data_IF_605744071503
#
_entry.id   IF_605744071503
#
_cell.length_a   1.000
_cell.length_b   1.000
_cell.length_c   1.000
_cell.angle_alpha   90.00
_cell.angle_beta   90.00
_cell.angle_gamma   90.00
#
_symmetry.space_group_name_H-M   'P 1'
#
loop_
_entity.id
_entity.type
_entity.pdbx_description
1 polymer ?
#
# COMPACT_ATOMS: atom_id res chain seq x y z
N UNK A 1 -74.52 -33.89 11.82
CA UNK A 1 -73.29 -34.63 11.54
C UNK A 1 -73.11 -34.09 10.13
N UNK A 2 -71.76 -33.10 9.80
CA UNK A 2 -70.27 -33.17 10.77
C UNK A 2 -70.07 -31.92 9.99
N UNK A 3 -69.00 -31.14 10.44
CA UNK A 3 -68.61 -29.97 9.60
C UNK A 3 -67.76 -30.21 8.83
N UNK A 4 -67.20 -29.52 7.77
CA UNK A 4 -66.12 -29.68 6.69
C UNK A 4 -65.01 -28.65 7.46
N UNK A 5 -64.41 -29.54 7.82
CA UNK A 5 -62.75 -29.09 8.31
C UNK A 5 -62.25 -28.33 7.61
N UNK A 6 -61.60 -27.05 7.15
CA UNK A 6 -61.05 -26.45 6.30
C UNK A 6 -59.25 -26.67 6.82
N UNK A 7 -58.49 -27.52 6.42
CA UNK A 7 -57.13 -27.73 6.33
C UNK A 7 -56.34 -26.61 6.30
N UNK A 8 -55.95 -26.14 6.99
CA UNK A 8 -55.11 -24.53 6.87
C UNK A 8 -53.80 -24.99 6.28
N UNK A 9 -52.84 -25.58 5.84
CA UNK A 9 -51.32 -25.92 5.17
C UNK A 9 -50.98 -25.11 5.44
N UNK A 10 -50.10 -24.93 6.98
CA UNK A 10 -49.23 -24.35 7.14
C UNK A 10 -47.54 -24.03 6.60
N UNK A 11 -47.44 -24.08 5.71
CA UNK A 11 -46.16 -24.15 4.95
C UNK A 11 -45.40 -23.44 5.66
N UNK A 12 -44.52 -24.20 6.85
CA UNK A 12 -43.45 -23.49 7.55
C UNK A 12 -42.10 -23.77 6.71
N UNK A 13 -42.08 -22.43 5.82
CA UNK A 13 -40.71 -22.37 5.00
C UNK A 13 -40.12 -22.37 6.05
N UNK A 14 -39.53 -23.16 7.11
CA UNK A 14 -37.92 -23.74 7.64
C UNK A 14 -37.00 -23.35 6.61
N UNK A 15 -36.99 -21.91 7.42
CA UNK A 15 -35.42 -21.36 6.80
C UNK A 15 -34.65 -21.78 7.14
N UNK A 16 -34.07 -23.06 6.55
CA UNK A 16 -32.58 -23.26 6.12
C UNK A 16 -31.76 -21.87 5.43
N UNK A 17 -31.45 -21.41 6.82
CA UNK A 17 -30.29 -20.56 6.43
C UNK A 17 -29.29 -21.43 5.72
N UNK A 18 -28.68 -21.65 4.69
CA UNK A 18 -26.79 -22.47 4.63
C UNK A 18 -26.26 -21.80 5.68
N UNK A 19 -26.05 -22.57 6.23
CA UNK A 19 -25.00 -22.10 7.48
C UNK A 19 -24.01 -21.54 6.41
N UNK A 20 -23.23 -20.40 7.34
CA UNK A 20 -22.26 -19.57 6.43
C UNK A 20 -20.94 -20.71 6.18
N UNK A 21 -20.80 -21.56 5.46
CA UNK A 21 -19.98 -22.09 4.68
C UNK A 21 -18.71 -20.96 4.22
N UNK A 22 -17.65 -21.16 5.42
CA UNK A 22 -16.76 -19.88 5.32
C UNK A 22 -16.54 -19.61 3.96
N UNK A 23 -16.74 -17.81 3.90
CA UNK A 23 -15.83 -17.21 2.49
C UNK A 23 -14.40 -16.98 3.25
N UNK A 24 -14.23 -17.98 3.74
CA UNK A 24 -12.32 -17.38 4.16
C UNK A 24 -12.06 -18.37 2.86
N UNK A 25 -11.66 -18.14 2.11
CA UNK A 25 -10.60 -19.03 0.65
C UNK A 25 -9.86 -19.04 2.13
N UNK A 26 -9.44 -20.47 1.88
CA UNK A 26 -7.82 -20.74 2.44
C UNK A 26 -7.15 -20.24 2.31
N UNK A 27 -6.29 -19.70 2.95
CA UNK A 27 -5.17 -18.87 2.95
C UNK A 27 -4.16 -18.74 1.64
N UNK A 28 -4.21 -18.19 0.77
CA UNK A 28 -3.36 -18.10 -0.50
C UNK A 28 -2.26 -19.21 0.08
N UNK A 29 -1.38 -20.07 -0.67
CA UNK A 29 -0.71 -20.90 0.04
C UNK A 29 1.36 -20.29 -0.25
N UNK A 30 0.71 -18.49 -0.45
CA UNK A 30 1.93 -17.57 -0.99
C UNK A 30 2.03 -17.04 0.67
N UNK A 31 2.29 -17.49 2.03
CA UNK A 31 2.40 -16.99 2.94
C UNK A 31 3.92 -15.94 3.01
N UNK A 32 3.45 -14.60 2.58
CA UNK A 32 4.11 -13.69 2.83
C UNK A 32 3.75 -12.53 3.43
N UNK A 33 4.23 -12.55 4.83
CA UNK A 33 3.78 -11.68 6.29
C UNK A 33 4.45 -10.81 6.11
N UNK A 34 3.96 -9.44 6.69
CA UNK A 34 3.95 -8.06 6.68
C UNK A 34 4.84 -7.98 8.35
N UNK A 35 5.96 -8.01 8.74
CA UNK A 35 6.54 -8.02 9.71
C UNK A 35 5.63 -7.00 11.26
N UNK A 36 5.60 -7.18 12.28
CA UNK A 36 5.10 -6.29 12.69
C UNK A 36 5.74 -5.07 13.73
N UNK A 37 5.17 -4.06 13.99
CA UNK A 37 6.01 -2.85 14.34
C UNK A 37 6.87 -1.95 13.68
N UNK A 38 6.70 -2.32 12.23
CA UNK A 38 7.15 -1.43 11.26
C UNK A 38 6.32 -0.44 10.77
N UNK A 39 6.63 0.97 10.39
CA UNK A 39 5.16 1.77 10.05
C UNK A 39 6.03 3.16 10.02
N UNK A 40 5.73 4.36 9.30
CA UNK A 40 6.02 5.09 8.70
C UNK A 40 6.12 5.95 10.20
N UNK A 41 7.13 7.29 10.11
CA UNK A 41 6.81 8.31 11.06
C UNK A 41 5.27 9.00 11.48
N UNK A 42 4.59 8.75 12.55
CA UNK A 42 3.86 9.35 12.79
C UNK A 42 3.23 10.36 11.82
N UNK A 43 3.78 11.16 11.64
CA UNK A 43 3.13 12.46 10.63
C UNK A 43 3.97 12.33 9.36
N UNK A 44 5.00 11.18 8.85
CA UNK A 44 5.54 10.93 7.39
C UNK A 44 4.87 10.76 6.34
N UNK A 45 5.61 10.60 5.49
CA UNK A 45 4.91 10.52 4.44
C UNK A 45 3.81 11.75 4.43
N UNK A 46 1.98 11.27 3.28
CA UNK A 46 1.21 12.35 3.71
C UNK A 46 0.41 12.23 4.64
N UNK A 47 0.70 11.57 5.47
CA UNK A 47 -0.16 11.21 6.64
C UNK A 47 -1.34 12.34 7.30
N UNK A 48 -0.16 13.39 7.40
CA UNK A 48 -0.73 14.52 8.07
C UNK A 48 -1.97 14.81 7.15
N UNK A 49 -1.80 15.18 6.10
CA UNK A 49 -2.86 15.34 4.82
C UNK A 49 -3.99 14.36 5.20
N UNK A 50 -3.94 13.43 4.93
CA UNK A 50 -4.61 12.41 4.84
C UNK A 50 -5.55 12.39 5.78
N UNK A 51 -4.77 12.41 7.39
CA UNK A 51 -6.07 12.59 8.45
C UNK A 51 -7.07 13.69 8.22
N UNK A 52 -6.09 15.37 7.84
CA UNK A 52 -6.71 15.95 7.90
C UNK A 52 -8.34 15.81 7.06
N UNK A 53 -8.17 15.40 5.19
CA UNK A 53 -8.83 14.39 4.75
C UNK A 53 -10.19 13.64 5.76
N UNK A 54 -9.36 12.71 6.50
CA UNK A 54 -10.67 11.65 6.84
C UNK A 54 -11.12 12.46 8.20
N UNK A 55 -10.69 13.75 8.69
CA UNK A 55 -11.71 14.84 10.10
C UNK A 55 -12.55 15.22 9.36
N UNK A 56 -12.11 15.82 8.04
CA UNK A 56 -13.29 16.89 7.47
C UNK A 56 -14.02 15.59 6.59
N UNK A 57 -13.68 14.55 6.32
CA UNK A 57 -15.02 13.73 5.77
C UNK A 57 -16.05 13.19 6.57
N UNK A 58 -14.97 12.61 7.89
CA UNK A 58 -15.89 12.03 9.25
C UNK A 58 -17.15 13.08 9.46
N UNK A 59 -16.55 14.49 9.34
CA UNK A 59 -17.64 15.43 9.85
C UNK A 59 -19.14 16.12 8.93
N UNK A 60 -18.68 15.57 7.60
CA UNK A 60 -19.14 15.73 6.82
C UNK A 60 -20.08 15.08 6.79
N UNK A 61 -19.79 13.40 6.77
CA UNK A 61 -20.81 12.00 6.65
C UNK A 61 -21.39 11.87 8.47
N UNK A 62 -21.78 12.66 9.21
CA UNK A 62 -21.93 12.76 10.47
C UNK A 62 -23.22 13.67 10.28
N UNK A 63 -23.24 14.84 9.07
CA UNK A 63 -24.23 15.71 8.79
C UNK A 63 -25.06 15.36 7.54
N UNK A 64 -24.35 14.07 7.31
CA UNK A 64 -25.16 13.31 5.86
C UNK A 64 -24.33 14.72 4.73
N UNK A 65 -23.55 14.92 4.88
CA UNK A 65 -23.49 15.89 3.35
C UNK A 65 -23.03 15.35 2.55
N UNK A 66 -23.46 14.64 1.60
CA UNK A 66 -22.97 13.71 0.48
C UNK A 66 -22.35 14.21 -0.48
N UNK A 67 -23.38 15.33 -0.87
CA UNK A 67 -22.64 16.21 -2.07
C UNK A 67 -21.25 16.72 -1.65
N UNK A 68 -21.15 17.50 -0.27
CA UNK A 68 -19.72 18.23 -0.29
C UNK A 68 -18.55 16.84 0.12
N UNK A 69 -19.46 15.52 0.67
CA UNK A 69 -18.53 14.54 0.78
C UNK A 69 -17.95 13.88 -0.78
N UNK A 70 -18.55 14.13 -1.88
CA UNK A 70 -18.97 13.50 -3.17
C UNK A 70 -17.99 14.50 -4.38
N UNK A 71 -17.55 15.64 -3.42
CA UNK A 71 -17.40 16.76 -4.72
C UNK A 71 -16.18 16.44 -4.97
N UNK A 72 -15.00 15.83 -4.63
CA UNK A 72 -13.47 15.81 -5.07
C UNK A 72 -13.86 14.48 -6.84
N UNK A 73 -14.66 13.61 -6.18
CA UNK A 73 -15.10 12.74 -7.27
C UNK A 73 -15.75 13.12 -8.45
N UNK A 74 -16.94 14.19 -8.14
CA UNK A 74 -17.56 14.50 -9.63
C UNK A 74 -16.91 15.63 -10.55
N UNK A 75 -15.12 16.23 -9.71
CA UNK A 75 -14.50 16.85 -10.00
C UNK A 75 -13.62 16.35 -11.10
N UNK A 76 -13.03 15.41 -10.68
CA UNK A 76 -12.25 14.41 -11.02
C UNK A 76 -12.40 14.12 -12.15
N UNK A 77 -13.69 13.59 -12.81
CA UNK A 77 -13.85 13.21 -14.39
C UNK A 77 -13.40 14.62 -15.30
N UNK A 78 -13.58 15.60 -14.99
CA UNK A 78 -13.03 16.80 -15.09
C UNK A 78 -12.00 17.26 -15.61
N UNK A 79 -10.96 16.25 -14.45
CA UNK A 79 -9.70 16.81 -14.47
C UNK A 79 -8.79 16.25 -15.32
N UNK A 80 -9.13 14.81 -15.55
CA UNK A 80 -8.52 13.43 -16.12
C UNK A 80 -8.21 14.51 -17.59
N UNK A 81 -9.13 15.29 -18.16
CA UNK A 81 -8.70 15.87 -19.44
C UNK A 81 -7.28 17.31 -19.10
N UNK A 82 -6.87 16.96 -18.18
CA UNK A 82 -6.46 18.32 -18.16
C UNK A 82 -4.65 17.71 -17.81
N UNK A 83 -4.46 16.14 -17.38
CA UNK A 83 -3.24 15.86 -16.89
C UNK A 83 -2.78 16.30 -15.27
N UNK A 84 -3.07 17.33 -14.48
CA UNK A 84 -3.17 17.90 -13.70
C UNK A 84 -3.98 17.16 -12.52
N UNK A 85 -3.71 16.64 -11.13
CA UNK A 85 -4.52 16.17 -10.03
C UNK A 85 -5.09 17.06 -9.49
N UNK A 86 -6.45 17.79 -8.94
CA UNK A 86 -7.18 19.12 -8.36
C UNK A 86 -6.94 18.71 -6.94
N UNK A 87 -6.18 19.96 -6.33
CA UNK A 87 -6.20 20.26 -4.76
C UNK A 87 -7.72 20.10 -4.23
N UNK A 88 -8.11 18.69 -3.27
CA UNK A 88 -9.11 18.76 -2.68
C UNK A 88 -9.04 18.69 -0.92
N UNK A 89 -9.89 19.56 -0.32
CA UNK A 89 -9.81 19.19 1.18
C UNK A 89 -10.47 17.91 1.51
N UNK A 90 -11.59 17.25 0.63
CA UNK A 90 -12.18 16.32 1.18
C UNK A 90 -11.54 14.86 0.44
N UNK A 91 -10.74 15.21 -0.09
CA UNK A 91 -10.15 13.89 -0.73
C UNK A 91 -8.31 13.65 -0.54
N UNK A 92 -7.71 12.78 -0.33
CA UNK A 92 -5.99 12.82 -0.54
C UNK A 92 -5.53 12.75 -2.13
N UNK A 93 -5.27 14.25 -2.76
CA UNK A 93 -4.68 14.35 -4.05
C UNK A 93 -3.53 15.00 -4.43
N UNK A 94 -3.08 15.18 -5.26
CA UNK A 94 -1.80 15.86 -5.67
C UNK A 94 -0.97 14.61 -6.67
N UNK A 95 -0.16 15.16 -6.67
CA UNK A 95 1.46 14.00 -7.43
C UNK A 95 2.44 13.69 -5.73
N UNK A 96 2.17 12.71 -5.89
CA UNK A 96 3.32 12.35 -4.65
C UNK A 96 4.78 11.62 -5.12
N UNK A 97 5.52 12.23 -5.06
CA UNK A 97 7.05 12.51 -5.83
C UNK A 97 7.80 11.33 -5.13
N UNK A 98 8.36 9.86 -5.44
CA UNK A 98 9.05 9.39 -5.03
C UNK A 98 10.57 9.00 -5.44
N UNK A 99 11.68 9.24 -4.98
CA UNK A 99 12.63 8.42 -5.61
C UNK A 99 13.22 7.23 -5.25
N UNK A 100 13.34 6.42 -6.31
CA UNK A 100 13.74 4.84 -5.69
C UNK A 100 15.26 4.79 -5.77
N UNK A 101 15.55 4.76 -4.70
CA UNK A 101 16.83 4.66 -4.53
C UNK A 101 17.04 3.12 -4.48
N UNK A 102 18.37 2.52 -5.89
CA UNK A 102 18.62 1.27 -6.03
C UNK A 102 20.20 1.35 -5.57
N UNK A 103 20.21 0.35 -4.98
CA UNK A 103 21.62 -0.19 -4.06
C UNK A 103 21.83 -1.24 -4.33
N UNK A 104 23.56 -1.49 -4.10
CA UNK A 104 23.66 -3.35 -4.44
C UNK A 104 24.95 -3.09 -3.17
N UNK A 105 25.36 -4.62 -3.15
CA UNK A 105 26.08 -5.12 -1.78
C UNK A 105 27.19 -5.05 -3.03
N UNK A 106 28.73 -4.93 -2.21
CA UNK A 106 29.74 -5.81 -2.27
C UNK A 106 29.87 -6.49 -3.57
N UNK A 107 29.30 -7.77 -2.93
CA UNK A 107 29.30 -8.62 -3.14
C UNK A 107 28.64 -8.88 -4.46
N UNK A 108 27.14 -8.31 -4.69
CA UNK A 108 26.26 -8.18 -5.47
C UNK A 108 26.38 -8.70 -7.17
N UNK A 109 26.63 -9.89 -7.59
CA UNK A 109 26.84 -10.34 -9.07
C UNK A 109 26.30 -9.20 -10.42
N UNK A 110 27.19 -8.89 -11.18
CA UNK A 110 27.06 -7.74 -12.38
C UNK A 110 25.23 -8.19 -12.82
N UNK A 111 25.26 -9.36 -13.34
CA UNK A 111 23.88 -10.14 -13.55
C UNK A 111 22.91 -10.05 -12.97
N UNK A 112 22.88 -9.62 -11.53
CA UNK A 112 21.76 -9.77 -10.78
C UNK A 112 21.44 -8.00 -11.07
N UNK A 113 22.11 -7.19 -11.90
CA UNK A 113 21.49 -5.96 -12.03
C UNK A 113 20.62 -5.69 -12.87
N UNK A 114 19.56 -4.95 -12.84
CA UNK A 114 18.77 -4.12 -13.79
C UNK A 114 18.91 -2.70 -13.73
N UNK A 115 18.47 -2.50 -15.00
CA UNK A 115 18.62 -0.77 -15.78
C UNK A 115 17.61 0.11 -15.13
N UNK A 116 17.90 1.16 -14.85
CA UNK A 116 16.92 2.13 -13.77
C UNK A 116 16.05 2.22 -14.43
N UNK A 117 16.01 2.37 -15.69
CA UNK A 117 15.21 2.87 -17.29
C UNK A 117 13.71 2.01 -16.63
N UNK A 118 14.36 0.22 -16.48
CA UNK A 118 13.04 -1.01 -15.79
C UNK A 118 12.60 -0.08 -14.80
N UNK A 119 13.21 0.11 -14.05
CA UNK A 119 12.46 0.31 -12.60
C UNK A 119 11.51 1.23 -13.13
N UNK A 120 12.02 2.37 -13.64
CA UNK A 120 11.15 3.19 -14.41
C UNK A 120 10.25 3.51 -15.13
N UNK A 121 10.37 2.06 -15.74
CA UNK A 121 9.35 1.91 -16.65
C UNK A 121 8.09 1.08 -16.20
N UNK A 122 8.10 0.10 -14.87
CA UNK A 122 7.27 -0.13 -13.79
C UNK A 122 7.15 0.34 -13.32
N UNK A 123 7.73 1.46 -12.15
CA UNK A 123 7.11 2.62 -11.49
C UNK A 123 6.25 3.62 -11.80
N UNK A 124 7.02 3.83 -12.62
CA UNK A 124 6.58 5.54 -12.92
C UNK A 124 6.13 5.71 -14.24
N UNK A 125 6.12 5.23 -15.52
CA UNK A 125 5.34 4.92 -16.71
C UNK A 125 3.71 5.43 -16.57
N UNK A 126 3.15 5.60 -17.06
CA UNK A 126 1.79 6.43 -16.96
C UNK A 126 1.05 5.48 -17.80
N UNK A 127 1.57 4.77 -18.29
CA UNK A 127 0.88 3.27 -18.74
C UNK A 127 2.12 1.96 -19.14
N UNK A 128 1.62 0.97 -18.91
CA UNK A 128 2.45 -0.32 -19.11
C UNK A 128 3.48 -0.66 -20.04
N UNK A 129 4.82 -0.25 -20.38
CA UNK A 129 5.26 -0.24 -21.53
C UNK A 129 6.54 -0.55 -21.24
N UNK A 130 7.59 -0.89 -22.37
CA UNK A 130 9.13 -1.80 -22.01
C UNK A 130 8.91 -2.54 -20.94
N UNK A 131 9.87 -2.51 -20.14
CA UNK A 131 10.13 -3.75 -18.92
C UNK A 131 8.57 -3.98 -18.14
N UNK A 132 7.92 -3.29 -18.41
CA UNK A 132 6.07 -3.40 -17.97
C UNK A 132 5.39 -3.70 -19.04
N UNK A 133 5.68 -3.90 -20.01
CA UNK A 133 4.68 -4.57 -21.18
C UNK A 133 3.85 -5.69 -20.58
N UNK A 134 2.48 -5.86 -20.77
CA UNK A 134 1.92 -6.91 -21.10
C UNK A 134 1.80 -7.14 -19.09
N UNK A 135 1.91 -6.20 -18.36
CA UNK A 135 1.50 -6.16 -17.06
C UNK A 135 0.29 -4.85 -17.29
N UNK A 136 -0.88 -4.89 -16.35
CA UNK A 136 -1.96 -4.22 -16.16
C UNK A 136 -1.97 -3.08 -15.46
N UNK A 137 -0.99 -2.97 -14.55
CA UNK A 137 -0.63 -1.21 -14.13
C UNK A 137 0.89 -1.42 -13.94
N UNK A 138 1.21 -0.18 -14.02
CA UNK A 138 2.65 0.34 -13.12
C UNK A 138 2.25 1.02 -11.94
N UNK A 139 3.19 1.11 -10.93
CA UNK A 139 2.74 2.08 -9.56
C UNK A 139 1.89 2.94 -10.34
N UNK A 140 2.43 4.01 -10.73
CA UNK A 140 1.87 5.25 -11.31
C UNK A 140 0.47 5.32 -11.83
N UNK A 141 0.07 4.32 -12.67
CA UNK A 141 -0.76 3.94 -13.13
C UNK A 141 -1.79 3.37 -12.32
N UNK A 142 -1.41 2.56 -11.29
CA UNK A 142 -2.50 1.70 -10.41
C UNK A 142 -3.41 2.92 -9.45
N UNK A 143 -2.44 3.65 -9.08
CA UNK A 143 -3.28 5.08 -8.04
C UNK A 143 -3.71 5.97 -9.14
N UNK A 144 -3.35 6.37 -10.15
CA UNK A 144 -4.16 7.17 -10.79
C UNK A 144 -5.51 6.53 -11.33
N UNK A 145 -5.58 5.34 -11.55
CA UNK A 145 -6.97 4.54 -11.72
C UNK A 145 -8.11 4.48 -10.59
N UNK A 146 -7.17 4.00 -9.19
CA UNK A 146 -7.72 3.85 -8.16
C UNK A 146 -8.37 5.04 -7.38
N UNK A 147 -7.58 6.34 -7.53
CA UNK A 147 -7.96 7.70 -7.17
C UNK A 147 -9.34 8.32 -8.07
N UNK A 148 -9.23 7.74 -9.42
CA UNK A 148 -10.32 7.96 -10.62
C UNK A 148 -9.20 9.45 -11.02
N UNK A 149 -7.78 9.63 -11.11
CA UNK A 149 -6.57 10.78 -11.14
C UNK A 149 -6.51 12.01 -10.04
N UNK A 150 -7.44 11.79 -8.94
CA UNK A 150 -6.98 12.74 -8.14
C UNK A 150 -5.35 11.97 -7.62
N UNK A 151 -4.82 11.00 -7.51
CA UNK A 151 -3.58 10.94 -7.01
C UNK A 151 -3.21 10.56 -8.14
N UNK A 152 -1.64 11.25 -8.48
CA UNK A 152 -0.89 10.23 -9.49
C UNK A 152 0.82 9.99 -8.58
N UNK A 153 1.29 8.99 -8.90
CA UNK A 153 2.80 8.75 -8.43
C UNK A 153 3.76 8.89 -9.42
N UNK A 154 4.98 10.01 -9.36
CA UNK A 154 6.01 10.15 -10.46
C UNK A 154 7.00 9.95 -9.21
N UNK A 155 8.36 10.44 -10.14
CA UNK A 155 9.43 9.85 -9.69
C UNK A 155 10.31 9.20 -10.78
N UNK A 156 11.56 9.09 -10.09
CA UNK A 156 13.07 8.69 -11.10
C UNK A 156 13.60 7.73 -9.74
N UNK A 157 14.23 6.73 -10.70
CA UNK A 157 14.88 5.78 -10.22
C UNK A 157 16.57 6.32 -9.95
N UNK A 158 17.17 5.96 -9.30
CA UNK A 158 18.66 6.43 -8.77
C UNK A 158 19.70 5.61 -8.24
N UNK A 159 21.12 5.14 -9.31
CA UNK A 159 21.81 4.43 -8.72
C UNK A 159 22.33 3.23 -9.84
N UNK A 160 23.15 2.26 -9.45
CA UNK A 160 23.14 1.71 -7.73
C UNK A 160 24.29 2.56 -6.91
N UNK A 161 24.03 2.75 -6.26
CA UNK A 161 24.73 2.97 -4.38
C UNK A 161 25.54 1.79 -4.48
N UNK A 162 26.44 1.30 -4.47
CA UNK A 162 27.35 0.37 -4.19
C UNK A 162 27.77 0.23 -2.80
N UNK A 163 27.22 -0.35 -2.01
CA UNK A 163 27.52 -0.12 -0.65
C UNK A 163 28.99 -0.91 -0.12
N UNK A 164 29.61 -0.76 0.68
CA UNK A 164 30.90 -0.76 1.38
C UNK A 164 30.99 -2.41 1.22
N UNK A 165 29.75 -2.70 2.13
CA UNK A 165 29.95 -4.02 2.42
C UNK A 165 29.41 -5.46 1.66
N UNK A 166 29.72 -6.75 2.45
CA UNK A 166 28.65 -7.99 1.39
C UNK A 166 27.35 -7.76 2.26
N UNK A 167 26.22 -8.44 1.37
CA UNK A 167 25.44 -8.94 1.74
C UNK A 167 25.05 -9.21 2.91
N UNK A 168 25.49 -10.20 3.18
CA UNK A 168 25.38 -11.25 4.84
C UNK A 168 26.03 -9.90 5.77
N UNK A 169 26.17 -8.70 5.61
CA UNK A 169 26.52 -7.69 6.81
C UNK A 169 25.29 -6.99 7.05
N UNK A 170 24.59 -7.01 6.03
CA UNK A 170 23.28 -5.59 5.94
C UNK A 170 22.01 -6.93 6.37
N UNK A 171 22.42 -7.81 6.01
CA UNK A 171 20.86 -9.06 6.10
C UNK A 171 21.11 -9.76 7.21
N UNK A 172 22.38 -9.74 7.87
CA UNK A 172 23.30 -10.50 8.89
C UNK A 172 23.58 -11.99 8.93
N UNK A 173 24.16 -12.83 9.70
CA UNK A 173 24.55 -14.20 9.53
C UNK A 173 23.51 -15.00 9.98
N UNK A 174 22.49 -15.84 9.04
CA UNK A 174 22.02 -17.16 9.36
C UNK A 174 22.39 -17.56 10.74
N UNK A 175 22.15 -17.68 11.61
CA UNK A 175 21.80 -18.64 12.77
C UNK A 175 21.85 -17.70 13.89
N UNK A 176 22.22 -16.38 13.60
CA UNK A 176 22.35 -14.88 15.18
C UNK A 176 21.05 -14.24 15.27
N UNK A 177 20.13 -15.02 14.29
CA UNK A 177 18.81 -14.38 14.41
C UNK A 177 17.62 -15.02 14.76
N UNK A 178 16.54 -14.62 15.27
CA UNK A 178 15.19 -15.48 15.48
C UNK A 178 13.84 -14.30 15.14
N UNK A 179 12.89 -15.15 15.38
CA UNK A 179 11.77 -14.42 14.84
C UNK A 179 10.91 -14.56 13.05
N UNK A 180 11.77 -14.83 12.43
CA UNK A 180 11.24 -15.36 11.01
C UNK A 180 10.13 -16.73 11.42
N UNK A 181 9.37 -15.94 10.33
CA UNK A 181 7.56 -16.33 10.31
C UNK A 181 8.30 -17.90 9.82
N UNK A 182 8.92 -18.29 8.72
CA UNK A 182 9.39 -19.53 7.78
C UNK A 182 10.34 -20.57 8.95
N UNK A 183 10.34 -20.25 10.45
CA UNK A 183 11.38 -21.01 10.91
C UNK A 183 12.47 -21.03 10.55
N UNK A 184 13.12 -20.36 9.87
CA UNK A 184 14.41 -20.13 9.27
C UNK A 184 15.00 -19.73 10.38
N UNK A 185 16.86 -19.95 9.86
CA UNK A 185 17.64 -18.91 11.09
C UNK A 185 18.44 -18.28 10.17
N UNK A 186 17.36 -17.47 9.05
CA UNK A 186 17.79 -15.97 7.59
C UNK A 186 17.15 -14.89 9.26
N UNK A 187 18.16 -13.56 8.79
CA UNK A 187 18.24 -12.69 9.58
C UNK A 187 17.12 -11.48 8.49
N UNK A 188 16.90 -11.70 7.12
CA UNK A 188 16.23 -11.28 6.21
C UNK A 188 16.35 -9.46 6.78
N UNK A 189 17.72 -8.87 7.29
CA UNK A 189 18.36 -7.35 7.77
C UNK A 189 16.86 -7.03 8.60
N UNK A 190 16.61 -7.85 9.29
CA UNK A 190 15.67 -7.45 10.76
C UNK A 190 15.23 -8.47 11.46
N UNK A 191 15.31 -9.50 11.66
CA UNK A 191 15.27 -10.49 12.46
C UNK A 191 16.53 -10.33 13.08
N UNK A 192 17.17 -9.25 13.91
CA UNK A 192 18.07 -9.42 14.52
C UNK A 192 18.41 -7.63 14.78
N UNK A 193 18.69 -7.26 15.79
CA UNK A 193 18.93 -5.98 16.43
C UNK A 193 20.44 -5.24 15.61
N UNK A 194 21.24 -6.44 15.35
CA UNK A 194 22.64 -6.19 14.38
C UNK A 194 22.53 -6.08 13.34
N UNK A 195 21.59 -6.83 12.33
CA UNK A 195 21.15 -6.89 11.02
C UNK A 195 20.12 -5.59 10.99
N UNK A 196 18.94 -5.42 11.65
CA UNK A 196 18.60 -3.56 11.26
C UNK A 196 19.38 -2.48 11.74
N UNK A 197 20.54 -2.63 12.61
CA UNK A 197 21.10 -1.53 12.62
C UNK A 197 22.26 -1.47 11.59
N UNK A 198 22.52 -2.76 11.20
CA UNK A 198 23.56 -2.60 10.23
C UNK A 198 23.14 -2.25 8.37
N UNK A 199 21.61 -2.48 8.53
CA UNK A 199 20.47 -2.13 7.41
C UNK A 199 20.50 -1.00 7.61
N UNK A 200 20.32 -0.57 8.47
CA UNK A 200 19.87 1.30 8.96
C UNK A 200 21.01 2.32 8.85
N UNK A 201 22.04 1.97 8.60
CA UNK A 201 23.58 2.00 8.32
C UNK A 201 23.69 1.96 6.81
N UNK A 202 24.06 0.92 6.18
CA UNK A 202 23.76 0.94 4.38
C UNK A 202 22.51 1.72 4.01
N UNK A 203 21.40 1.95 4.19
CA UNK A 203 20.21 2.82 3.80
C UNK A 203 21.45 4.24 3.88
N UNK A 204 21.18 4.92 4.77
CA UNK A 204 22.35 5.86 4.68
C UNK A 204 23.56 5.99 3.73
N UNK A 205 23.95 5.07 3.60
CA UNK A 205 25.24 4.89 3.10
C UNK A 205 24.88 4.92 1.27
N UNK A 206 23.46 4.22 1.49
CA UNK A 206 23.27 4.29 0.04
C UNK A 206 22.96 6.00 -0.29
N UNK A 207 22.17 6.48 0.31
CA UNK A 207 21.74 8.10 0.70
C UNK A 207 23.10 9.03 -0.27
N UNK A 208 24.20 8.69 1.30
CA UNK A 208 25.18 9.42 1.25
C UNK A 208 26.06 9.18 -0.41
N UNK A 209 25.88 8.16 -1.04
CA UNK A 209 26.60 7.80 -2.22
C UNK A 209 25.81 8.71 -3.15
N UNK A 210 24.80 8.82 -3.39
CA UNK A 210 23.51 9.41 -4.12
C UNK A 210 23.47 10.65 -3.95
N UNK A 211 23.87 11.39 -3.01
CA UNK A 211 22.45 12.74 -2.51
C UNK A 211 23.39 13.93 -3.36
N UNK A 212 24.43 13.93 -4.00
CA UNK A 212 24.71 14.96 -5.05
C UNK A 212 24.23 14.26 -6.38
N UNK A 213 23.39 13.41 -6.80
CA UNK A 213 22.49 13.01 -7.94
C UNK A 213 21.09 12.70 -8.36
N UNK A 214 20.74 13.64 -7.07
CA UNK A 214 19.03 13.51 -6.21
C UNK A 214 19.14 15.09 -6.25
N UNK A 215 17.89 15.47 -7.31
CA UNK A 215 17.22 16.79 -6.51
C UNK A 215 16.10 16.58 -6.00
N UNK A 216 16.58 16.82 -4.59
CA UNK A 216 16.12 16.46 -3.46
C UNK A 216 14.77 17.64 -3.28
N UNK A 217 15.20 18.53 -3.94
CA UNK A 217 13.62 19.49 -3.80
C UNK A 217 12.30 19.29 -4.66
N UNK A 218 12.36 18.22 -5.18
CA UNK A 218 11.34 17.72 -5.86
C UNK A 218 10.52 16.70 -4.94
N UNK A 219 10.93 16.46 -3.87
CA UNK A 219 11.14 15.58 -3.12
C UNK A 219 9.97 16.04 -1.72
N UNK A 220 10.27 17.22 -1.65
CA UNK A 220 9.39 17.74 -0.25
C UNK A 220 8.20 18.67 -0.69
N UNK A 221 7.15 17.77 -1.01
CA UNK A 221 5.72 18.27 -1.24
C UNK A 221 5.08 19.56 -1.11
N UNK A 222 5.25 18.54 0.80
CA UNK A 222 4.65 19.69 1.56
C UNK A 222 5.40 20.97 2.08
N UNK A 223 6.35 21.04 1.85
CA UNK A 223 7.50 21.77 2.42
C UNK A 223 7.97 21.78 3.95
N UNK A 224 7.74 20.48 4.61
CA UNK A 224 7.97 19.99 5.81
C UNK A 224 9.48 19.85 6.35
N UNK A 225 10.46 19.82 5.06
CA UNK A 225 11.42 19.23 5.39
C UNK A 225 12.10 18.22 5.05
N UNK A 226 11.18 17.47 5.00
CA UNK A 226 11.45 15.68 4.78
C UNK A 226 10.73 15.58 3.23
N UNK A 227 11.66 14.40 2.81
CA UNK A 227 11.23 13.73 1.83
C UNK A 227 9.89 13.12 1.77
N UNK A 228 8.98 13.28 1.20
CA UNK A 228 7.98 12.66 1.41
C UNK A 228 7.78 11.28 1.80
N UNK A 229 8.46 10.69 0.38
CA UNK A 229 8.14 9.26 0.34
C UNK A 229 10.34 8.37 -0.45
N UNK A 230 10.71 7.84 0.05
CA UNK A 230 11.78 7.25 -0.83
C UNK A 230 11.80 5.34 -0.90
N UNK A 231 12.16 5.06 -1.73
CA UNK A 231 11.54 3.48 -2.60
C UNK A 231 13.14 3.53 -2.28
N UNK A 232 13.74 2.53 -1.40
CA UNK A 232 15.05 1.89 -1.28
C UNK A 232 14.52 0.22 -2.33
N UNK A 233 15.32 -0.12 -2.76
CA UNK A 233 15.41 -0.78 -3.92
C UNK A 233 16.70 -1.67 -3.93
N UNK A 234 16.83 -3.16 -3.49
CA UNK A 234 17.91 -4.32 -3.81
C UNK A 234 17.68 -4.89 -4.83
N UNK A 235 19.23 -5.53 -5.03
CA UNK A 235 19.49 -6.49 -6.92
C UNK A 235 18.39 -7.56 -6.54
N UNK A 236 18.13 -8.49 -5.43
CA UNK A 236 17.56 -9.69 -5.24
C UNK A 236 16.38 -9.97 -4.90
N UNK A 237 16.13 -10.91 -4.96
CA UNK A 237 14.60 -11.82 -4.61
C UNK A 237 14.14 -11.10 -3.22
N UNK A 238 12.85 -10.94 -3.07
CA UNK A 238 12.43 -10.87 -1.79
C UNK A 238 12.10 -11.78 -0.78
N UNK A 239 12.64 -11.36 0.58
CA UNK A 239 13.47 -12.70 1.62
C UNK A 239 12.15 -13.08 1.86
N UNK A 240 10.91 -12.47 2.43
CA UNK A 240 9.48 -12.84 1.81
C UNK A 240 8.78 -14.30 0.71
N UNK A 241 9.67 -14.52 0.06
CA UNK A 241 9.43 -15.66 -1.11
C UNK A 241 9.96 -16.24 0.38
N UNK A 242 11.01 -16.19 1.57
CA UNK A 242 11.12 -18.07 2.34
C UNK A 242 12.44 -18.42 2.06
N UNK A 243 12.15 -19.57 2.42
CA UNK A 243 13.31 -21.03 2.14
C UNK A 243 14.83 -20.82 3.12
N UNK A 244 15.31 -21.73 3.21
CA UNK A 244 16.76 -21.91 4.39
C UNK A 244 17.18 -21.32 4.29
N UNK A 245 17.76 -20.85 2.37
CA UNK A 245 18.49 -20.02 2.35
C UNK A 245 18.72 -19.10 1.70
N UNK A 246 17.56 -18.30 1.57
CA UNK A 246 17.27 -17.03 1.10
C UNK A 246 17.10 -16.37 2.05
N UNK A 247 18.60 -15.77 2.63
CA UNK A 247 18.86 -14.44 3.69
C UNK A 247 19.00 -12.90 2.40
N UNK A 248 17.80 -12.64 2.06
CA UNK A 248 17.74 -11.64 1.38
C UNK A 248 17.22 -10.44 2.03
N UNK A 249 16.72 -9.26 1.98
CA UNK A 249 16.35 -8.35 2.72
C UNK A 249 14.71 -8.54 2.31
N UNK A 250 13.88 -8.54 3.37
CA UNK A 250 12.44 -8.40 3.88
C UNK A 250 11.68 -6.85 3.59
N UNK A 251 10.87 -7.03 2.65
CA UNK A 251 10.42 -5.65 2.39
C UNK A 251 9.69 -5.32 3.55
N UNK A 252 9.35 -3.60 3.53
CA UNK A 252 8.92 -3.07 4.54
C UNK A 252 8.65 -1.46 4.28
N UNK A 253 7.82 -0.91 5.14
CA UNK A 253 7.95 0.52 5.04
C UNK A 253 8.62 0.67 6.89
N UNK A 254 9.33 1.15 7.20
CA UNK A 254 9.68 2.28 8.05
C UNK A 254 10.11 3.58 7.94
N UNK A 255 11.32 4.30 9.22
CA UNK A 255 11.64 5.05 8.67
C UNK A 255 13.14 4.75 9.12
N UNK A 256 13.78 6.09 9.06
CA UNK A 256 15.78 5.90 9.55
C UNK A 256 15.32 6.24 11.63
N UNK A 257 16.19 5.37 11.97
CA UNK A 257 16.55 5.02 13.26
C UNK A 257 17.16 5.19 14.05
N UNK A 258 17.22 4.79 15.15
CA UNK A 258 18.59 4.10 15.99
C UNK A 258 17.67 2.80 16.58
N UNK A 259 18.69 2.47 17.43
CA UNK A 259 18.27 1.47 18.16
C UNK A 259 17.66 1.55 19.04
N UNK A 260 17.35 2.95 19.52
CA UNK A 260 15.88 3.18 20.59
C UNK A 260 14.84 3.87 19.99
N UNK A 261 14.46 3.99 18.46
CA UNK A 261 13.47 4.05 17.88
C UNK A 261 13.34 5.38 17.71
N UNK A 262 14.48 6.43 17.69
CA UNK A 262 14.59 7.32 18.06
C UNK A 262 14.88 7.48 16.31
N UNK A 263 14.56 9.00 15.61
CA UNK A 263 14.75 9.18 14.01
C UNK A 263 15.80 10.03 14.19
N UNK A 264 16.61 9.25 12.92
CA UNK A 264 17.96 9.36 12.96
C UNK A 264 18.11 10.11 11.00
N UNK A 265 17.11 10.79 10.51
CA UNK A 265 17.25 10.95 9.43
C UNK A 265 18.38 11.39 8.47
N UNK A 266 18.56 10.93 7.31
CA UNK A 266 19.71 11.86 6.40
C UNK A 266 19.62 12.87 6.10
N UNK A 267 20.51 13.87 6.34
CA UNK A 267 20.29 15.23 6.24
C UNK A 267 21.02 15.84 4.42
N UNK A 268 20.36 16.01 3.39
CA UNK A 268 20.73 16.04 1.82
C UNK A 268 21.08 17.07 2.00
N UNK A 269 22.05 17.45 0.44
CA UNK A 269 22.53 18.38 0.20
C UNK A 269 21.79 19.61 -0.27
N UNK A 270 20.49 19.84 -0.35
CA UNK A 270 19.56 20.20 -0.77
C UNK A 270 18.52 21.23 0.79
N UNK A 271 18.35 22.46 0.26
CA UNK A 271 17.01 22.95 1.80
C UNK A 271 16.26 23.50 0.23
N UNK A 272 15.04 23.54 0.61
CA UNK A 272 13.72 24.06 0.31
C UNK A 272 13.69 24.97 0.17
N UNK A 273 12.65 25.75 -0.64
CA UNK A 273 12.11 27.24 -0.83
C UNK A 273 12.14 28.00 0.33
N UNK A 274 12.07 27.74 1.50
CA UNK A 274 12.22 28.35 2.71
C UNK A 274 13.47 28.17 3.38
N UNK A 275 14.38 27.34 2.96
CA UNK A 275 15.58 27.31 3.61
C UNK A 275 15.65 26.49 4.44
N UNK A 276 14.99 25.07 4.81
CA UNK A 276 14.92 24.64 5.78
C UNK A 276 15.66 22.85 5.02
N UNK A 277 16.71 22.50 5.57
CA UNK A 277 17.13 21.72 5.10
C UNK A 277 16.37 20.37 5.16
N UNK A 278 16.36 19.43 3.73
CA UNK A 278 15.58 18.41 3.14
C UNK A 278 16.26 17.18 3.58
N UNK A 279 15.50 16.49 4.36
CA UNK A 279 15.81 15.49 4.95
C UNK A 279 15.19 14.10 4.64
N UNK A 280 15.75 12.69 4.21
CA UNK A 280 15.30 11.70 4.11
C UNK A 280 14.88 11.03 5.59
N UNK A 281 13.54 10.42 5.91
CA UNK A 281 13.20 9.25 7.11
C UNK A 281 12.48 8.12 6.44
N UNK A 282 11.44 8.54 5.97
CA UNK A 282 10.20 7.31 5.79
C UNK A 282 11.14 7.15 4.77
N UNK A 283 10.89 5.25 4.37
CA UNK A 283 10.97 4.53 3.18
C UNK A 283 10.19 3.08 3.31
N UNK A 284 10.30 3.19 2.17
CA UNK A 284 9.83 1.81 1.54
C UNK A 284 11.09 1.06 1.01
N UNK A 285 11.49 -0.34 1.49
CA UNK A 285 11.99 -0.94 1.36
C UNK A 285 11.72 -2.14 0.91
N UNK A 286 11.81 -2.55 -0.53
CA UNK A 286 11.31 -3.23 -1.52
C UNK A 286 12.56 -4.23 -2.34
N UNK A 287 12.44 -5.34 -3.11
CA UNK A 287 12.88 -5.95 -3.92
C UNK A 287 13.40 -5.52 -5.24
N UNK A 288 13.96 -5.63 -5.79
CA UNK A 288 13.84 -5.11 -7.13
C UNK A 288 13.71 -6.29 -8.51
N UNK A 289 13.50 -7.68 -8.44
CA UNK A 289 13.01 -8.60 -8.70
C UNK A 289 11.96 -9.69 -8.28
N UNK A 290 11.50 -10.36 -8.93
CA UNK A 290 10.13 -11.06 -8.63
C UNK A 290 9.00 -11.38 -9.70
N UNK A 291 9.23 -10.59 -10.43
CA UNK A 291 7.66 -11.38 -11.88
C UNK A 291 6.88 -11.76 -11.30
N UNK A 292 5.93 -12.23 -11.83
CA UNK A 292 4.63 -12.50 -11.92
C UNK A 292 4.11 -13.30 -10.77
N UNK A 293 5.47 -14.12 -9.61
CA UNK A 293 4.78 -14.90 -8.60
C UNK A 293 5.29 -14.17 -7.10
N UNK A 294 6.08 -12.85 -7.60
CA UNK A 294 6.79 -11.80 -6.93
C UNK A 294 8.48 -12.86 -6.45
N UNK A 295 8.89 -13.93 -6.69
CA UNK A 295 9.87 -14.90 -6.37
C UNK A 295 10.91 -15.04 -7.54
N UNK A 296 10.70 -14.48 -8.68
CA UNK A 296 11.51 -14.77 -9.80
C UNK A 296 12.29 -13.95 -10.21
N UNK A 297 13.89 -14.40 -9.95
CA UNK A 297 15.26 -13.56 -9.73
C UNK A 297 14.77 -12.85 -11.36
N UNK A 298 14.31 -13.29 -12.14
CA UNK A 298 15.16 -12.84 -14.21
C UNK A 298 14.34 -11.98 -14.50
N UNK A 299 12.74 -11.32 -13.58
CA UNK A 299 11.64 -10.10 -14.21
C UNK A 299 11.63 -9.44 -12.96
N UNK A 300 11.79 -7.64 -13.45
CA UNK A 300 11.52 -6.68 -12.39
C UNK A 300 10.30 -6.99 -11.38
N UNK A 301 10.47 -6.45 -10.04
CA UNK A 301 9.50 -6.78 -8.90
C UNK A 301 8.38 -6.32 -9.26
N UNK A 302 7.03 -7.39 -8.75
CA UNK A 302 5.36 -6.94 -8.99
C UNK A 302 5.38 -5.39 -8.20
N UNK A 303 4.16 -4.66 -8.66
CA UNK A 303 3.78 -3.22 -7.62
C UNK A 303 3.07 -3.69 -6.48
N UNK A 304 2.70 -4.60 -6.33
CA UNK A 304 1.85 -5.05 -5.56
C UNK A 304 2.27 -4.67 -3.64
N UNK A 305 3.30 -4.87 -3.09
CA UNK A 305 4.32 -4.56 -2.06
C UNK A 305 4.17 -2.91 -2.31
N UNK A 306 4.76 -2.00 -3.14
CA UNK A 306 5.17 -0.88 -3.41
C UNK A 306 3.65 -0.39 -3.01
N UNK A 307 2.78 -0.38 -3.63
CA UNK A 307 1.54 -0.16 -3.93
C UNK A 307 0.95 -0.12 -2.15
N UNK A 308 0.76 -1.12 -1.92
CA UNK A 308 0.31 -1.54 -0.07
C UNK A 308 1.02 -0.57 0.52
N UNK A 309 2.25 -0.53 0.66
CA UNK A 309 3.27 0.53 1.46
C UNK A 309 2.86 1.10 1.64
N UNK A 310 2.75 2.08 0.05
CA UNK A 310 2.11 3.37 0.38
C UNK A 310 0.86 3.62 0.29
N UNK A 311 0.07 3.21 0.85
CA UNK A 311 -1.61 2.70 1.27
C UNK A 311 -1.42 3.50 2.45
N UNK A 312 -0.17 2.87 3.62
CA UNK A 312 0.19 3.25 4.83
C UNK A 312 0.76 4.77 5.18
N UNK A 313 1.36 5.07 3.99
CA UNK A 313 1.70 6.35 3.72
C UNK A 313 0.76 7.45 3.38
N UNK A 314 -0.67 7.18 3.42
CA UNK A 314 -1.56 7.70 4.01
C UNK A 314 -2.26 7.54 4.82
N UNK A 315 -1.67 7.09 5.39
CA UNK A 315 -2.43 6.49 7.30
C UNK A 315 -3.58 5.30 7.10
N UNK A 316 -3.30 4.69 5.98
CA UNK A 316 -4.30 3.89 5.96
C UNK A 316 -3.71 2.28 6.76
N UNK A 317 -4.78 1.64 7.74
CA UNK A 317 -4.10 0.47 8.49
C UNK A 317 -3.58 -0.57 7.64
N UNK A 318 -3.41 -1.53 8.32
CA UNK A 318 -3.56 -3.25 7.76
C UNK A 318 -4.99 -3.43 8.14
N UNK A 319 -5.59 -4.37 7.33
CA UNK A 319 -7.12 -4.60 7.23
C UNK A 319 -6.72 -6.17 7.53
N UNK A 320 -6.02 -6.73 6.93
CA UNK A 320 -5.76 -8.34 7.38
C UNK A 320 -5.19 -8.19 8.68
N UNK A 321 -5.06 -9.88 9.28
CA UNK A 321 -5.39 -9.96 11.13
C UNK A 321 -3.90 -10.34 10.82
N UNK A 322 -3.04 -9.19 12.09
CA UNK A 322 -1.99 -9.06 11.93
C UNK A 322 -1.57 -9.97 13.01
N UNK A 323 -2.02 -10.41 13.85
CA UNK A 323 -2.10 -12.37 14.51
C UNK A 323 -1.82 -13.64 13.63
N UNK A 324 -2.75 -13.21 12.75
CA UNK A 324 -2.75 -14.48 12.06
C UNK A 324 -3.71 -15.33 11.98
N UNK A 325 -4.36 -15.42 12.84
CA UNK A 325 -5.58 -16.12 13.80
C UNK A 325 -7.06 -15.71 12.96
N UNK A 326 -7.00 -15.06 11.59
CA UNK A 326 -7.99 -14.79 10.36
C UNK A 326 -6.96 -14.23 9.40
N UNK A 327 -7.68 -14.20 8.11
CA UNK A 327 -7.39 -13.61 6.91
C UNK A 327 -7.99 -11.90 6.80
N UNK A 328 -9.00 -11.36 8.11
CA UNK A 328 -9.07 -10.07 8.26
C UNK A 328 -9.94 -10.17 6.95
N UNK A 329 -9.82 -8.86 6.11
CA UNK A 329 -10.87 -8.54 4.68
C UNK A 329 -9.91 -9.22 3.68
N UNK A 330 -8.34 -9.98 3.88
CA UNK A 330 -8.13 -11.15 3.04
C UNK A 330 -7.69 -10.48 1.68
N UNK A 331 -7.75 -11.34 0.58
CA UNK A 331 -7.29 -10.78 -0.59
C UNK A 331 -8.36 -9.35 -1.41
N UNK A 332 -9.52 -9.48 -0.33
CA UNK A 332 -10.79 -8.16 -0.85
C UNK A 332 -10.13 -6.85 -0.42
N UNK A 333 -9.03 -6.82 -0.64
CA UNK A 333 -8.54 -5.27 0.04
C UNK A 333 -6.96 -5.23 -0.61
N UNK A 334 -7.03 -4.21 -1.31
CA UNK A 334 -5.28 -4.17 -1.42
C UNK A 334 -4.50 -3.93 0.03
N UNK A 335 -5.07 -3.52 1.03
CA UNK A 335 -4.74 -3.29 2.68
C UNK A 335 -5.05 -4.34 3.62
N UNK A 336 -5.72 -5.37 2.75
CA UNK A 336 -5.49 -6.75 3.62
C UNK A 336 -4.39 -7.91 2.83
N UNK A 337 -4.63 -8.77 2.43
CA UNK A 337 -3.32 -9.53 1.32
C UNK A 337 -3.90 -9.41 -0.12
N UNK A 338 -4.56 -8.29 -0.87
CA UNK A 338 -4.76 -8.24 -2.09
C UNK A 338 -3.52 -7.94 -2.51
N UNK A 339 -2.12 -7.20 -2.00
CA UNK A 339 -1.26 -7.12 -3.07
C UNK A 339 -0.96 -8.44 -3.74
N UNK A 340 -1.59 -9.42 -2.82
CA UNK A 340 -1.03 -11.02 -3.10
C UNK A 340 -1.91 -11.56 -3.98
N UNK A 341 -3.54 -11.10 -4.22
CA UNK A 341 -4.16 -11.45 -5.11
C UNK A 341 -3.82 -12.07 -6.74
N UNK A 342 -3.58 -11.12 -6.96
CA UNK A 342 -2.66 -11.20 -8.10
C UNK A 342 -1.01 -9.95 -8.12
N UNK A 343 -0.09 -10.70 -8.15
CA UNK A 343 1.20 -9.89 -8.05
C UNK A 343 1.37 -8.56 -8.83
N UNK A 344 0.89 -8.70 -10.14
CA UNK A 344 0.49 -7.71 -10.90
C UNK A 344 -0.14 -6.79 -10.93
N UNK A 345 -1.62 -7.32 -10.71
CA UNK A 345 -2.73 -6.71 -10.63
C UNK A 345 -3.35 -6.61 -9.29
N UNK A 346 -2.47 -6.00 -8.15
CA UNK A 346 -3.29 -6.19 -7.05
C UNK A 346 -4.42 -5.92 -6.84
N UNK A 347 -5.01 -6.09 -6.20
CA UNK A 347 -6.85 -6.04 -5.45
C UNK A 347 -7.26 -4.79 -5.47
N UNK A 348 -8.12 -3.87 -5.56
CA UNK A 348 -8.43 -2.47 -5.29
C UNK A 348 -8.51 -2.35 -3.23
N UNK A 349 -8.67 -1.11 -3.01
CA UNK A 349 -8.81 -0.72 -1.50
C UNK A 349 -10.20 -1.60 -1.60
N UNK A 350 -10.34 -1.59 -0.49
CA UNK A 350 -11.79 -1.84 0.22
C UNK A 350 -12.95 -0.16 -0.27
N UNK A 351 -14.28 -0.48 0.02
CA UNK A 351 -15.11 0.71 -0.11
C UNK A 351 -14.72 1.69 1.43
N UNK A 352 -14.18 1.20 2.51
CA UNK A 352 -13.99 1.87 3.46
C UNK A 352 -12.64 2.77 3.28
N UNK A 353 -11.58 1.75 2.91
CA UNK A 353 -10.02 2.36 2.68
C UNK A 353 -9.98 3.74 1.52
N UNK A 354 -11.23 3.86 0.62
CA UNK A 354 -11.53 4.68 -0.68
C UNK A 354 -11.72 5.48 -0.12
N UNK A 355 -13.11 5.37 0.69
CA UNK A 355 -13.81 6.29 1.83
C UNK A 355 -13.02 7.32 2.22
N UNK A 356 -12.27 6.93 3.44
CA UNK A 356 -11.52 7.69 4.08
C UNK A 356 -9.94 8.33 3.35
N UNK A 357 -9.85 8.11 2.05
CA UNK A 357 -9.22 8.77 1.22
C UNK A 357 -9.46 10.16 0.30
N UNK A 358 -11.06 9.98 0.01
CA UNK A 358 -11.58 10.31 -0.93
C UNK A 358 -12.24 10.00 -1.99
N UNK A 359 -11.52 8.91 -3.01
CA UNK A 359 -11.53 8.17 -3.70
C UNK A 359 -12.89 6.75 -4.62
N UNK A 360 -14.00 7.55 -4.06
CA UNK A 360 -14.60 6.74 -4.08
C UNK A 360 -15.94 7.57 -3.55
N UNK A 361 -17.17 7.81 -4.84
CA UNK A 361 -18.79 8.22 -4.42
C UNK A 361 -19.11 7.46 -3.70
N UNK A 362 -19.70 8.23 -2.51
CA UNK A 362 -20.70 7.46 -1.43
C UNK A 362 -22.27 7.84 -1.72
N UNK A 363 -23.02 6.83 -1.64
CA UNK A 363 -24.14 6.86 -2.13
C UNK A 363 -25.60 6.57 -1.08
N UNK A 364 -26.23 7.49 -0.46
CA UNK A 364 -27.12 7.13 0.61
C UNK A 364 -28.33 5.56 0.24
N UNK A 365 -28.27 4.97 0.97
CA UNK A 365 -29.85 4.10 0.83
C UNK A 365 -30.73 4.54 1.34
N UNK A 366 -31.39 4.82 1.47
CA UNK A 366 -32.62 5.99 1.68
C UNK A 366 -33.88 5.56 1.90
N UNK A 367 -34.30 4.05 1.93
CA UNK A 367 -35.26 3.26 1.51
C UNK A 367 -34.96 1.78 0.98
N UNK A 368 -35.93 0.80 2.11
CA UNK A 368 -36.18 -0.16 1.41
C UNK A 368 -36.29 -0.60 0.07
N UNK A 369 -35.73 -1.72 -0.69
CA UNK A 369 -35.83 -1.63 -2.14
C UNK A 369 -34.79 -2.64 -2.53
N UNK A 370 -35.29 -2.60 -3.95
CA UNK A 370 -34.07 -2.96 -5.40
C UNK A 370 -32.79 -2.07 -5.36
N UNK A 371 -31.90 -2.58 -5.19
CA UNK A 371 -30.75 -1.72 -5.43
C UNK A 371 -29.43 -1.90 -6.48
N UNK A 372 -29.39 -1.72 -7.48
CA UNK A 372 -28.08 -1.97 -8.73
C UNK A 372 -26.77 -1.69 -8.22
N UNK A 373 -25.73 -2.53 -8.72
CA UNK A 373 -24.53 -2.23 -7.37
C UNK A 373 -23.77 -2.73 -9.17
N UNK A 374 -23.12 -1.07 -9.73
CA UNK A 374 -21.93 -1.84 -11.10
C UNK A 374 -20.76 -2.33 -9.89
N UNK A 375 -20.05 -3.35 -10.76
CA UNK A 375 -18.57 -3.79 -10.07
C UNK A 375 -18.05 -2.38 -10.23
N UNK A 376 -17.63 -2.82 -8.86
CA UNK A 376 -16.19 -1.97 -8.35
C UNK A 376 -15.27 -1.13 -8.87
N UNK A 377 -14.45 -2.16 -9.94
CA UNK A 377 -14.00 -1.51 -10.60
C UNK A 377 -14.41 -0.36 -11.97
N UNK A 378 -15.29 -0.88 -11.65
CA UNK A 378 -15.87 0.61 -12.63
C UNK A 378 -16.56 1.68 -11.98
N UNK A 379 -17.41 1.04 -11.10
CA UNK A 379 -18.83 2.10 -10.50
C UNK A 379 -18.15 3.17 -9.79
N UNK A 380 -17.08 3.31 -9.49
CA UNK A 380 -17.20 4.52 -8.06
C UNK A 380 -17.39 4.73 -7.12
N UNK A 381 -18.31 3.70 -6.45
CA UNK A 381 -19.29 3.66 -5.96
C UNK A 381 -19.56 3.04 -4.89
N UNK A 382 -19.70 3.34 -3.35
CA UNK A 382 -20.25 2.58 -2.37
C UNK A 382 -21.42 3.24 -1.83
N UNK A 383 -22.45 2.39 -1.40
CA UNK A 383 -23.20 2.61 -0.84
C UNK A 383 -23.43 2.61 1.03
N UNK A 384 -24.01 4.04 1.27
CA UNK A 384 -24.12 3.80 2.73
C UNK A 384 -25.29 3.36 3.26
N UNK A 385 -25.20 2.25 4.06
CA UNK A 385 -26.36 1.74 4.43
C UNK A 385 -26.57 2.52 6.42
N UNK A 386 -27.26 3.22 6.72
CA UNK A 386 -27.28 3.72 8.16
C UNK A 386 -27.43 2.50 8.93
N UNK A 387 -27.06 2.08 10.00
CA UNK A 387 -27.92 1.43 11.03
C UNK A 387 -28.86 1.70 11.92
N UNK A 388 -29.86 1.30 12.10
CA UNK A 388 -31.20 1.44 12.06
C UNK A 388 -31.43 1.45 14.14
N UNK A 389 -32.37 2.03 14.82
CA UNK A 389 -32.00 2.34 15.92
C UNK A 389 -31.23 2.94 16.56
N UNK A 390 -30.61 2.48 18.09
CA UNK A 390 -30.01 3.65 19.01
C UNK A 390 -28.44 2.67 18.42
N UNK A 391 -27.95 4.11 17.84
CA UNK A 391 -26.61 4.19 17.42
C UNK A 391 -25.78 4.78 17.55
N UNK A 392 -25.27 5.07 19.15
CA UNK A 392 -24.05 6.19 19.84
C UNK A 392 -22.93 5.91 19.94
N UNK A 393 -22.70 4.98 18.74
CA UNK A 393 -20.93 4.81 17.77
C UNK A 393 -21.04 5.05 16.97
N UNK A 394 -22.22 5.45 16.20
CA UNK A 394 -22.11 6.13 15.05
C UNK A 394 -21.99 4.83 13.60
N UNK A 395 -21.95 3.92 13.94
CA UNK A 395 -22.02 2.78 12.80
C UNK A 395 -22.73 2.47 11.60
N UNK A 396 -22.16 2.31 10.67
CA UNK A 396 -22.94 1.93 9.44
C UNK A 396 -22.09 1.21 8.64
N UNK A 397 -22.38 0.61 7.18
CA UNK A 397 -22.14 -0.28 6.74
C UNK A 397 -21.63 0.17 5.00
N UNK A 398 -20.80 0.31 4.52
CA UNK A 398 -20.35 0.48 3.32
C UNK A 398 -20.75 -0.76 2.02
N UNK A 399 -21.35 -0.70 1.35
CA UNK A 399 -21.80 -2.12 -0.01
C UNK A 399 -21.00 -1.76 -0.61
N UNK A 400 -20.09 -2.73 -1.90
CA UNK A 400 -19.41 -2.50 -2.98
C UNK A 400 -19.71 -3.88 -3.45
N UNK A 401 -20.07 -3.88 -5.12
CA UNK A 401 -19.73 -5.37 -5.85
C UNK A 401 -18.72 -5.92 -6.33
N UNK A 402 -18.34 -6.42 -5.94
CA UNK A 402 -16.35 -6.97 -6.10
C UNK A 402 -16.54 -8.22 -7.11
N UNK A 403 -17.92 -8.12 -7.65
CA UNK A 403 -17.28 -9.15 -9.23
C UNK A 403 -16.55 -8.83 -10.31
N UNK A 404 -16.05 -10.20 -10.49
CA UNK A 404 -14.51 -9.63 -11.21
C UNK A 404 -15.28 -10.04 -12.61
#
# INVERSE_FOLDING_TARGET
MTPRSLVLVAVVCALSVPGATGAQQAPPPRIRREIKGLDFRKDGVWRRQARAVRALRAKLLSRRSFGALNAPMAAAGASLAAGVPLASSAAVSGVLRVPAILFKFKDTPATELRNATQYNQVLFAASPTGASAGRPYTYRSFYEQMSNGLLSVQGQSYGYAALDSNEVTYTGVPGTCSGSSFGTTNCNGLFSSEAWARMQAGLREALRKLDNQVDWTQYDSDGDGYVDLVAFIHPAVDGACGGATNNHLWPRRSYLKNALNIVVPYTTHSVNSQGVPIKVADYILDSGVGGLDGCDPSQIMPVGTVVHETGHGFGLPDLYDTRYTSQGVGEWSLMGTGNWASPLSPSRMDAWSLSQLGWVTIVPLGSAGTHSFGAAPTSDTAFYLPVSGSNPRGEYFLLENRQA
#
